data_IF_267435759356
#
_entry.id   IF_267435759356
#
_cell.length_a   1.000
_cell.length_b   1.000
_cell.length_c   1.000
_cell.angle_alpha   90.00
_cell.angle_beta   90.00
_cell.angle_gamma   90.00
#
_symmetry.space_group_name_H-M   'P 1'
#
loop_
_entity.id
_entity.type
_entity.pdbx_description
1 polymer ?
#
# COMPACT_ATOMS: atom_id res chain seq x y z
N UNK A 1 12.32 -26.67 -13.08
CA UNK A 1 12.76 -26.24 -11.52
C UNK A 1 11.78 -26.17 -10.64
N UNK A 2 11.96 -27.35 -9.43
CA UNK A 2 10.79 -27.51 -8.64
C UNK A 2 10.79 -26.63 -7.40
N UNK A 3 9.85 -25.51 -8.03
CA UNK A 3 9.52 -24.35 -6.96
C UNK A 3 8.70 -24.25 -5.80
N UNK A 4 7.47 -25.53 -6.26
CA UNK A 4 6.92 -25.68 -4.92
C UNK A 4 6.74 -25.43 -3.28
N UNK A 5 8.20 -26.00 -3.01
CA UNK A 5 8.76 -25.57 -1.75
C UNK A 5 9.24 -23.88 -1.19
N UNK A 6 9.56 -23.40 -2.30
CA UNK A 6 9.54 -21.50 -1.95
C UNK A 6 8.05 -21.54 -2.34
N UNK A 7 7.34 -21.71 -2.88
CA UNK A 7 6.15 -21.00 -3.25
C UNK A 7 4.85 -21.70 -2.25
N UNK A 8 5.19 -22.65 -1.07
CA UNK A 8 4.79 -23.02 -0.34
C UNK A 8 5.36 -22.20 1.55
N UNK A 9 6.47 -21.88 1.17
CA UNK A 9 7.16 -21.40 2.44
C UNK A 9 6.02 -19.95 2.16
N UNK A 10 6.50 -19.12 1.16
CA UNK A 10 6.30 -17.87 0.85
C UNK A 10 4.49 -17.43 1.21
N UNK A 11 3.49 -18.56 0.68
CA UNK A 11 2.13 -18.40 1.29
C UNK A 11 1.83 -18.58 2.67
N UNK A 12 2.74 -19.49 3.77
CA UNK A 12 2.84 -19.82 4.80
C UNK A 12 3.34 -18.52 5.43
N UNK A 13 4.22 -17.80 5.44
CA UNK A 13 4.19 -16.49 5.65
C UNK A 13 3.38 -15.31 5.66
N UNK A 14 2.13 -15.58 4.60
CA UNK A 14 1.57 -14.30 4.03
C UNK A 14 0.00 -14.98 4.80
N UNK A 15 0.06 -16.27 5.13
CA UNK A 15 -0.95 -16.30 5.63
C UNK A 15 -0.66 -16.69 7.27
N UNK A 16 0.25 -16.94 8.15
CA UNK A 16 0.64 -17.37 8.73
C UNK A 16 0.20 -18.27 9.44
N UNK A 17 -0.32 -19.50 8.23
CA UNK A 17 -0.86 -20.96 8.58
C UNK A 17 -0.20 -21.59 7.82
N UNK A 18 0.32 -22.55 7.61
CA UNK A 18 -0.13 -23.66 7.17
C UNK A 18 -1.36 -24.53 6.10
N UNK A 19 -2.49 -24.11 7.27
CA UNK A 19 -3.70 -24.79 6.66
C UNK A 19 -4.60 -23.66 5.24
N UNK A 20 -4.24 -22.47 5.88
CA UNK A 20 -4.34 -21.33 4.78
C UNK A 20 -3.62 -21.17 3.61
N UNK A 21 -2.31 -21.62 3.90
CA UNK A 21 -1.26 -21.63 2.54
C UNK A 21 -1.54 -23.03 1.76
N UNK A 22 -2.29 -23.94 2.46
CA UNK A 22 -2.40 -25.00 1.52
C UNK A 22 -4.20 -25.02 1.42
N UNK A 23 -5.07 -23.88 1.48
CA UNK A 23 -6.06 -24.11 0.87
C UNK A 23 -5.78 -23.08 -0.14
N UNK A 24 -4.76 -21.84 -0.09
CA UNK A 24 -4.04 -20.96 -1.40
C UNK A 24 -3.31 -21.89 -2.51
N UNK A 25 -3.14 -22.78 -1.77
CA UNK A 25 -1.96 -23.37 -3.33
C UNK A 25 -2.74 -24.64 -4.14
N UNK A 26 -3.66 -25.00 -3.11
CA UNK A 26 -4.42 -26.38 -4.05
C UNK A 26 -3.57 -27.67 -3.17
N UNK A 27 -3.21 -27.32 -2.00
CA UNK A 27 -2.84 -28.56 -1.12
C UNK A 27 -3.23 -28.90 -0.26
N UNK A 28 -2.55 -30.08 0.55
CA UNK A 28 -3.13 -30.45 1.73
C UNK A 28 -2.42 -29.88 3.09
N UNK A 29 -2.71 -29.39 3.97
CA UNK A 29 -2.20 -28.90 5.12
C UNK A 29 -0.27 -29.62 5.59
N UNK A 30 -0.88 -31.49 5.66
CA UNK A 30 0.69 -32.32 5.50
C UNK A 30 1.61 -31.88 4.38
N UNK A 31 0.95 -31.24 3.06
CA UNK A 31 1.88 -31.27 1.83
C UNK A 31 2.47 -30.36 2.00
N UNK A 32 1.64 -28.99 2.66
CA UNK A 32 2.73 -27.54 2.67
C UNK A 32 3.44 -27.68 4.02
N UNK A 33 2.92 -28.17 5.10
CA UNK A 33 4.21 -28.84 6.32
C UNK A 33 5.47 -29.58 5.93
N UNK A 34 5.29 -30.65 4.51
CA UNK A 34 6.01 -31.40 4.19
C UNK A 34 7.28 -30.85 3.47
N UNK A 35 6.46 -29.87 2.09
CA UNK A 35 7.58 -28.70 1.38
C UNK A 35 8.42 -27.72 2.17
N UNK A 36 7.58 -27.50 3.03
CA UNK A 36 8.49 -25.89 3.95
C UNK A 36 9.59 -26.93 4.57
N UNK A 37 9.03 -27.93 5.39
CA UNK A 37 10.30 -28.74 6.42
C UNK A 37 11.25 -29.46 5.23
N UNK A 38 11.21 -30.06 3.84
CA UNK A 38 12.16 -30.07 3.00
C UNK A 38 13.29 -29.17 2.83
N UNK A 39 12.19 -27.75 2.51
CA UNK A 39 13.31 -26.53 2.20
C UNK A 39 14.14 -26.20 3.36
N UNK A 40 13.63 -26.26 4.94
CA UNK A 40 14.24 -25.82 6.22
C UNK A 40 15.44 -27.39 6.02
N UNK A 41 15.28 -28.87 5.56
CA UNK A 41 16.22 -29.41 5.77
C UNK A 41 17.47 -29.07 4.47
N UNK A 42 16.60 -28.47 3.31
CA UNK A 42 17.82 -28.01 2.10
C UNK A 42 18.60 -27.27 2.63
N UNK A 43 18.27 -26.22 3.13
CA UNK A 43 18.64 -25.29 3.57
C UNK A 43 19.66 -25.43 5.31
N UNK A 44 19.72 -26.47 5.68
CA UNK A 44 20.44 -26.54 7.00
C UNK A 44 19.65 -25.32 8.42
N UNK A 45 18.84 -25.00 8.14
CA UNK A 45 17.77 -23.45 8.53
C UNK A 45 16.50 -23.92 9.43
N UNK A 46 16.49 -23.25 10.30
CA UNK A 46 14.68 -23.54 11.36
C UNK A 46 14.17 -22.01 10.62
N UNK A 47 12.95 -22.04 9.70
CA UNK A 47 12.37 -20.91 9.11
C UNK A 47 11.29 -20.80 9.76
N UNK A 48 11.01 -21.60 10.15
CA UNK A 48 9.02 -20.88 11.30
C UNK A 48 9.63 -21.30 12.55
N UNK A 49 9.02 -20.48 13.65
CA UNK A 49 8.46 -21.16 14.50
C UNK A 49 7.27 -21.54 14.48
N UNK A 50 6.73 -22.79 14.91
CA UNK A 50 5.52 -22.82 14.89
C UNK A 50 4.72 -23.33 16.04
N UNK A 51 3.44 -22.94 16.34
CA UNK A 51 2.81 -22.75 17.21
C UNK A 51 1.49 -23.05 17.22
N UNK A 52 0.62 -23.28 18.68
CA UNK A 52 -1.24 -23.92 18.18
C UNK A 52 -1.97 -22.62 17.47
N UNK A 53 -0.77 -21.07 17.58
CA UNK A 53 -1.44 -20.12 17.11
C UNK A 53 -1.23 -20.12 15.29
N UNK A 54 -0.44 -20.42 14.45
CA UNK A 54 -0.13 -20.39 13.63
C UNK A 54 1.62 -20.49 13.31
N UNK A 55 2.26 -20.12 12.60
CA UNK A 55 3.67 -20.02 12.14
C UNK A 55 4.12 -18.56 11.97
N UNK A 56 5.22 -18.51 12.52
CA UNK A 56 5.66 -17.13 12.44
C UNK A 56 7.74 -17.41 11.70
N UNK A 57 7.94 -16.25 11.06
CA UNK A 57 8.89 -16.31 10.73
C UNK A 57 10.07 -16.34 11.81
N UNK A 58 11.24 -17.18 12.01
CA UNK A 58 12.79 -17.22 12.72
C UNK A 58 13.24 -15.71 12.23
N UNK A 59 14.26 -15.39 12.92
CA UNK A 59 15.69 -14.57 12.19
C UNK A 59 15.79 -14.78 10.95
N UNK A 60 15.92 -15.99 10.92
CA UNK A 60 16.47 -16.54 9.40
C UNK A 60 15.81 -16.75 8.29
N UNK A 61 14.38 -17.12 8.65
CA UNK A 61 13.26 -16.82 8.11
C UNK A 61 13.34 -15.74 7.14
N UNK A 62 13.21 -14.86 8.42
CA UNK A 62 13.00 -12.87 7.72
C UNK A 62 14.17 -12.61 6.71
N UNK A 63 15.07 -12.90 7.14
CA UNK A 63 16.17 -12.43 6.19
C UNK A 63 16.47 -13.68 4.87
N UNK A 64 16.29 -14.90 4.83
CA UNK A 64 15.49 -15.30 3.26
C UNK A 64 14.29 -14.89 2.54
N UNK A 65 13.43 -14.83 3.32
CA UNK A 65 12.24 -14.35 2.47
C UNK A 65 12.12 -13.52 1.47
N UNK A 66 12.69 -12.50 1.79
CA UNK A 66 13.12 -11.22 0.68
C UNK A 66 13.42 -11.70 -0.75
N UNK A 67 14.21 -13.14 -0.23
CA UNK A 67 15.52 -13.34 -1.52
C UNK A 67 14.49 -14.15 -2.24
N UNK A 68 13.83 -15.50 -1.27
CA UNK A 68 13.38 -15.88 -1.55
C UNK A 68 12.00 -15.55 -2.41
N UNK A 69 11.32 -14.62 -2.12
CA UNK A 69 10.09 -13.90 -3.08
C UNK A 69 10.95 -13.23 -3.98
N UNK A 70 12.07 -12.37 -4.11
CA UNK A 70 12.55 -12.18 -5.19
C UNK A 70 12.73 -12.96 -6.66
N UNK A 71 13.29 -14.37 -5.99
CA UNK A 71 13.59 -15.90 -6.96
C UNK A 71 12.53 -16.52 -7.71
N UNK A 72 11.17 -15.79 -7.13
CA UNK A 72 9.79 -16.83 -7.70
C UNK A 72 9.61 -15.67 -8.21
N UNK A 73 9.82 -14.23 -8.07
CA UNK A 73 9.40 -12.89 -9.36
C UNK A 73 10.60 -13.53 -10.25
N UNK A 74 11.72 -13.71 -10.54
CA UNK A 74 12.28 -14.14 -11.37
C UNK A 74 11.90 -15.73 -12.59
N UNK A 75 11.20 -16.24 -11.45
CA UNK A 75 10.60 -17.61 -12.31
C UNK A 75 9.35 -17.05 -13.23
N UNK A 76 8.49 -16.53 -12.50
CA UNK A 76 7.35 -15.55 -12.97
C UNK A 76 7.92 -14.83 -14.42
N UNK A 77 8.60 -14.19 -14.28
CA UNK A 77 8.97 -12.91 -15.92
C UNK A 77 9.39 -13.97 -16.51
N UNK A 78 10.13 -14.99 -16.49
CA UNK A 78 10.75 -16.02 -17.70
C UNK A 78 9.60 -16.45 -18.04
N UNK A 79 7.84 -16.62 -17.52
CA UNK A 79 6.79 -16.80 -18.05
C UNK A 79 6.66 -15.66 -19.38
N UNK A 80 6.37 -14.51 -18.26
CA UNK A 80 5.51 -13.10 -18.87
C UNK A 80 6.95 -12.74 -20.18
N UNK A 81 8.00 -13.14 -20.07
CA UNK A 81 8.83 -12.98 -21.47
C UNK A 81 8.65 -13.98 -22.51
N UNK A 82 8.49 -15.06 -22.19
CA UNK A 82 7.95 -16.32 -23.30
C UNK A 82 6.75 -15.36 -23.64
N UNK A 83 5.76 -15.25 -23.20
CA UNK A 83 4.50 -14.88 -23.53
C UNK A 83 4.85 -13.83 -24.32
N UNK A 84 5.16 -12.68 -24.07
CA UNK A 84 6.12 -11.32 -24.71
C UNK A 84 6.46 -11.79 -26.27
N UNK A 85 7.60 -12.82 -25.92
CA UNK A 85 8.25 -13.27 -27.46
C UNK A 85 7.01 -13.85 -28.83
N UNK A 86 6.22 -14.53 -27.75
CA UNK A 86 4.93 -14.99 -28.51
C UNK A 86 4.43 -13.89 -29.06
N UNK A 87 4.30 -12.62 -28.27
CA UNK A 87 3.45 -11.47 -28.93
C UNK A 87 2.06 -11.01 -28.17
N UNK A 88 2.03 -11.98 -26.85
CA UNK A 88 1.19 -11.86 -25.84
C UNK A 88 1.36 -11.69 -24.76
N UNK A 89 0.86 -10.20 -24.16
CA UNK A 89 1.27 -9.37 -23.37
C UNK A 89 0.31 -10.29 -21.83
N UNK A 90 0.78 -10.86 -21.35
CA UNK A 90 0.44 -11.82 -19.77
C UNK A 90 0.91 -11.73 -18.69
N UNK A 91 0.33 -11.81 -17.71
CA UNK A 91 1.28 -11.77 -16.39
C UNK A 91 0.39 -10.87 -15.00
N UNK A 92 0.86 -10.91 -13.89
CA UNK A 92 -0.16 -10.10 -13.07
C UNK A 92 0.87 -9.00 -12.61
N UNK A 93 0.10 -7.70 -12.34
CA UNK A 93 1.09 -6.82 -11.66
C UNK A 93 0.33 -6.76 -10.29
N UNK A 94 1.79 -6.90 -9.59
CA UNK A 94 0.82 -6.31 -8.00
C UNK A 94 1.29 -4.81 -7.76
N UNK A 95 -0.02 -4.60 -6.97
CA UNK A 95 0.07 -2.95 -6.65
C UNK A 95 -0.01 -2.89 -4.99
N UNK A 96 0.70 -1.93 -4.66
CA UNK A 96 0.55 -1.77 -2.91
C UNK A 96 0.29 -0.53 -2.76
N UNK A 97 -1.05 0.06 -2.37
CA UNK A 97 -1.48 1.65 -2.61
C UNK A 97 -2.43 2.52 -1.16
N UNK A 98 -2.27 3.50 -1.39
CA UNK A 98 -2.94 3.95 -0.76
C UNK A 98 -4.51 3.49 -0.75
N UNK A 99 -5.39 3.57 0.05
CA UNK A 99 -7.21 3.53 -0.51
C UNK A 99 -7.60 4.63 -1.31
N UNK A 100 -7.47 5.64 -1.04
CA UNK A 100 -7.49 6.71 -1.57
C UNK A 100 -7.46 6.57 -3.26
N UNK A 101 -6.05 6.56 -3.68
CA UNK A 101 -5.73 5.69 -4.59
C UNK A 101 -6.64 4.90 -5.19
N UNK A 102 -6.37 4.10 -4.73
CA UNK A 102 -7.35 2.58 -5.25
C UNK A 102 -8.54 2.63 -5.62
N UNK A 103 -9.46 3.55 -4.77
CA UNK A 103 -10.71 3.92 -4.94
C UNK A 103 -11.26 4.84 -5.98
N UNK A 104 -9.82 6.09 -6.34
CA UNK A 104 -10.49 6.83 -7.24
C UNK A 104 -9.47 6.72 -8.41
N UNK A 105 -8.34 6.41 -8.73
CA UNK A 105 -7.26 6.42 -10.01
C UNK A 105 -7.71 4.82 -10.36
N UNK A 106 -6.85 4.12 -9.68
CA UNK A 106 -6.95 2.26 -10.38
C UNK A 106 -8.03 2.02 -11.06
N UNK A 107 -9.49 2.19 -10.55
CA UNK A 107 -10.73 0.96 -10.66
C UNK A 107 -10.64 1.87 -13.00
N UNK A 108 -10.35 2.92 -13.17
CA UNK A 108 -10.65 3.41 -15.04
C UNK A 108 -9.46 3.13 -14.96
N UNK A 109 -8.31 3.29 -14.89
CA UNK A 109 -6.99 3.15 -15.52
C UNK A 109 -6.98 1.27 -15.50
N UNK A 110 -7.22 0.94 -14.94
CA UNK A 110 -7.05 -0.67 -14.84
C UNK A 110 -8.32 -1.32 -16.11
N UNK A 111 -9.16 -0.70 -15.58
CA UNK A 111 -10.44 -1.45 -16.59
C UNK A 111 -9.88 -0.65 -18.22
N UNK A 112 -9.71 0.33 -18.30
CA UNK A 112 -8.71 0.36 -19.66
C UNK A 112 -7.89 0.25 -20.13
N UNK A 113 -6.53 0.08 -19.38
CA UNK A 113 -5.84 -0.89 -19.67
C UNK A 113 -6.14 -2.57 -19.96
N UNK A 114 -6.74 -2.97 -19.77
CA UNK A 114 -7.32 -4.63 -19.51
C UNK A 114 -7.89 -4.86 -20.88
N UNK A 115 -8.81 -3.30 -21.14
CA UNK A 115 -9.89 -3.74 -22.34
C UNK A 115 -8.80 -3.73 -23.66
N UNK A 116 -7.08 -3.64 -23.95
CA UNK A 116 -6.41 -3.43 -24.50
C UNK A 116 -5.58 -4.56 -24.20
N UNK A 117 -5.05 -4.99 -22.91
CA UNK A 117 -4.40 -6.34 -22.26
C UNK A 117 -4.99 -7.28 -21.52
N UNK A 118 -6.73 -8.04 -22.09
CA UNK A 118 -6.92 -9.09 -21.18
C UNK A 118 -6.41 -10.11 -20.27
N UNK A 119 -5.14 -10.00 -21.05
CA UNK A 119 -3.69 -11.22 -20.54
C UNK A 119 -3.38 -10.82 -19.33
N UNK A 120 -3.35 -9.76 -18.26
CA UNK A 120 -2.84 -9.18 -17.56
C UNK A 120 -3.63 -8.86 -16.53
N UNK A 121 -3.48 -9.50 -15.20
CA UNK A 121 -4.30 -9.52 -14.06
C UNK A 121 -3.54 -8.37 -12.70
N UNK A 122 -4.61 -8.18 -12.23
CA UNK A 122 -3.68 -7.34 -11.17
C UNK A 122 -4.36 -7.64 -9.83
N UNK A 123 -3.46 -7.35 -8.96
CA UNK A 123 -3.71 -7.69 -7.23
C UNK A 123 -3.33 -6.23 -6.64
N UNK A 124 -4.13 -6.16 -5.55
CA UNK A 124 -3.71 -4.41 -5.32
C UNK A 124 -4.01 -5.25 -3.51
N UNK A 125 -3.03 -4.43 -3.09
CA UNK A 125 -2.84 -4.38 -1.21
C UNK A 125 -3.54 -2.56 -1.36
N UNK A 126 -4.30 -2.55 -0.66
CA UNK A 126 -4.61 -1.29 -0.18
C UNK A 126 -4.81 -0.78 1.64
N UNK A 127 -4.04 -1.45 2.34
CA UNK A 127 -3.63 -1.48 3.63
C UNK A 127 -3.54 -0.21 3.94
N UNK A 128 -2.85 0.52 2.98
CA UNK A 128 -2.66 1.91 3.44
C UNK A 128 -1.43 2.44 4.37
N UNK A 129 -0.56 1.76 4.76
CA UNK A 129 0.48 1.99 5.06
C UNK A 129 1.76 2.27 4.66
N UNK A 130 1.97 3.31 4.55
CA UNK A 130 3.13 3.80 3.23
C UNK A 130 4.22 3.23 3.63
N UNK A 131 4.75 2.70 4.67
CA UNK A 131 5.98 2.16 5.29
C UNK A 131 5.76 0.42 4.86
N UNK A 132 4.40 0.03 4.92
CA UNK A 132 3.96 -1.44 4.00
C UNK A 132 4.20 -1.24 2.59
N UNK A 133 3.64 -0.32 1.64
CA UNK A 133 4.19 0.04 0.39
C UNK A 133 5.67 0.13 0.30
N UNK A 134 6.10 0.95 0.84
CA UNK A 134 7.86 0.97 0.71
C UNK A 134 8.49 -0.03 0.97
N UNK A 135 8.28 -1.10 1.89
CA UNK A 135 8.85 -2.67 2.32
C UNK A 135 8.16 -3.74 0.87
N UNK A 136 6.69 -3.51 0.32
CA UNK A 136 6.64 -4.10 -0.58
C UNK A 136 6.98 -4.42 -1.97
N UNK A 137 7.25 -2.67 -1.95
CA UNK A 137 8.09 -2.46 -3.34
C UNK A 137 10.00 -3.22 -3.11
N UNK A 138 10.39 -2.79 -1.71
CA UNK A 138 11.29 -2.84 -1.65
C UNK A 138 11.63 -4.70 -1.54
N UNK A 139 10.88 -5.23 -1.01
CA UNK A 139 11.22 -6.71 -1.20
C UNK A 139 10.55 -7.56 -2.17
N UNK A 140 9.69 -6.85 -3.44
CA UNK A 140 9.27 -7.35 -4.48
C UNK A 140 8.30 -7.73 -4.19
N UNK A 141 7.20 -7.38 -2.95
CA UNK A 141 5.78 -8.20 -2.91
C UNK A 141 4.81 -7.14 -4.13
N UNK A 142 5.26 -6.16 -4.22
CA UNK A 142 4.53 -5.25 -5.26
C UNK A 142 5.89 -4.82 -6.37
N UNK A 143 4.90 -4.36 -7.34
CA UNK A 143 5.66 -4.33 -9.20
C UNK A 143 5.49 -2.52 -8.92
N UNK A 144 4.39 -2.13 -8.52
CA UNK A 144 4.16 -0.68 -8.21
C UNK A 144 3.84 -0.53 -6.92
N UNK A 145 4.13 0.94 -5.96
CA UNK A 145 3.11 1.57 -5.01
C UNK A 145 2.91 3.11 -5.48
N UNK A 146 1.75 3.08 -4.75
CA UNK A 146 1.11 4.82 -5.25
C UNK A 146 0.86 5.00 -3.80
N UNK A 147 1.66 6.07 -3.36
CA UNK A 147 1.98 6.99 -2.01
C UNK A 147 2.15 8.29 -2.17
N UNK A 148 2.70 8.65 -1.02
CA UNK A 148 3.69 10.35 -0.89
C UNK A 148 4.69 10.09 -0.75
N UNK A 149 5.39 11.17 -1.68
CA UNK A 149 6.89 10.98 -1.78
C UNK A 149 7.21 12.11 -0.68
N UNK A 150 8.26 11.03 0.12
CA UNK A 150 9.25 11.97 1.88
C UNK A 150 10.37 12.01 1.20
N UNK A 151 11.11 11.87 0.08
CA UNK A 151 12.28 11.97 -0.47
C UNK A 151 13.08 10.62 0.34
N UNK A 152 12.04 9.18 0.30
CA UNK A 152 13.12 8.03 1.30
C UNK A 152 13.16 7.03 0.19
N UNK A 153 12.56 7.09 -1.30
CA UNK A 153 12.27 6.35 -1.81
C UNK A 153 13.10 6.10 -2.68
N UNK A 154 13.71 4.23 -3.30
CA UNK A 154 14.78 3.88 -3.77
C UNK A 154 13.52 3.24 -4.91
N UNK A 155 14.30 3.55 -5.89
CA UNK A 155 14.01 3.31 -7.46
C UNK A 155 13.23 4.90 -8.49
N UNK A 156 12.46 4.19 -9.40
CA UNK A 156 11.96 5.35 -9.92
C UNK A 156 11.01 5.93 -9.55
N UNK A 157 10.96 7.21 -9.44
CA UNK A 157 9.14 7.81 -8.33
C UNK A 157 8.77 8.82 -9.78
N UNK A 158 7.36 8.91 -9.88
CA UNK A 158 6.70 9.72 -10.88
C UNK A 158 5.52 10.26 -10.43
N UNK A 159 6.06 11.73 -10.28
CA UNK A 159 5.05 12.52 -9.68
C UNK A 159 3.81 12.24 -10.04
N UNK A 160 2.48 12.20 -9.56
CA UNK A 160 1.16 12.16 -10.30
C UNK A 160 0.31 13.42 -9.86
N UNK A 161 0.04 13.75 -8.80
CA UNK A 161 -0.59 14.92 -8.30
C UNK A 161 0.37 15.60 -7.06
N UNK A 162 0.02 16.69 -6.83
CA UNK A 162 0.09 17.48 -5.63
C UNK A 162 -1.25 17.87 -4.42
N UNK A 163 -1.48 17.46 -3.86
CA UNK A 163 -2.51 17.20 -3.13
C UNK A 163 -2.61 17.39 -2.18
N UNK A 164 -3.63 18.40 -1.92
CA UNK A 164 -3.51 19.29 -0.42
C UNK A 164 -4.28 18.68 0.47
N UNK A 165 -3.39 19.28 2.06
CA UNK A 165 -4.22 18.46 3.04
C UNK A 165 -4.75 19.23 3.94
N UNK A 166 -6.22 18.77 4.30
CA UNK A 166 -6.83 19.80 4.74
C UNK A 166 -7.73 19.21 6.09
N UNK A 167 -7.66 20.10 6.59
CA UNK A 167 -8.78 19.58 8.15
C UNK A 167 -9.88 19.07 7.77
N UNK A 168 -10.56 17.85 8.89
CA UNK A 168 -11.67 17.65 8.87
C UNK A 168 -12.39 18.03 10.01
N UNK A 169 -13.55 18.74 10.23
CA UNK A 169 -14.29 18.92 11.30
C UNK A 169 -15.95 18.67 11.34
N UNK A 170 -16.42 18.70 12.50
CA UNK A 170 -18.09 18.52 12.74
C UNK A 170 -18.36 20.25 12.27
N UNK A 171 -19.77 19.97 11.88
CA UNK A 171 -20.26 21.69 11.52
C UNK A 171 -20.80 22.08 12.97
N UNK A 172 -20.54 21.54 14.17
CA UNK A 172 -20.62 22.53 15.29
C UNK A 172 -19.33 22.44 16.28
N UNK A 173 -18.05 22.24 15.54
CA UNK A 173 -16.61 22.56 15.91
C UNK A 173 -16.25 23.87 16.26
N UNK A 174 -16.14 24.31 17.02
CA UNK A 174 -15.33 25.57 17.36
C UNK A 174 -14.67 26.34 15.92
N UNK A 175 -13.62 25.13 15.53
CA UNK A 175 -13.45 25.39 13.76
C UNK A 175 -14.32 25.48 12.88
N UNK A 176 -15.94 25.33 12.97
CA UNK A 176 -16.24 24.92 11.67
C UNK A 176 -16.58 26.24 11.19
N UNK A 177 -16.99 27.68 11.94
CA UNK A 177 -16.69 29.18 11.77
C UNK A 177 -15.50 29.64 11.18
N UNK A 178 -14.22 28.95 11.22
CA UNK A 178 -13.19 29.36 10.04
C UNK A 178 -13.21 29.05 8.74
N UNK A 179 -12.22 30.03 8.25
CA UNK A 179 -12.04 29.46 6.60
C UNK A 179 -10.98 28.95 6.56
N UNK A 180 -9.77 28.78 7.47
CA UNK A 180 -8.35 27.96 7.50
C UNK A 180 -8.29 27.50 9.31
N UNK A 181 -7.67 26.01 8.93
CA UNK A 181 -7.30 25.89 10.00
C UNK A 181 -5.81 26.36 10.66
N UNK A 182 -4.96 27.52 11.61
CA UNK A 182 -3.61 27.32 11.67
C UNK A 182 -3.12 26.59 12.12
N UNK A 183 -1.63 25.96 11.24
CA UNK A 183 -0.86 24.53 11.87
C UNK A 183 -0.85 24.81 13.36
N UNK A 184 -0.55 25.87 13.59
CA UNK A 184 -0.01 25.84 15.31
C UNK A 184 -1.46 25.65 16.41
N UNK A 185 -2.71 25.24 16.05
CA UNK A 185 -3.72 24.85 16.51
C UNK A 185 -3.77 23.35 16.75
N UNK A 186 -2.79 22.49 15.81
CA UNK A 186 -3.02 21.37 16.19
C UNK A 186 -2.41 20.67 17.58
N UNK A 187 -1.74 21.94 18.12
CA UNK A 187 -1.04 21.72 19.50
C UNK A 187 -1.81 21.80 20.93
N UNK A 188 -2.88 22.41 20.55
CA UNK A 188 -4.24 22.58 21.44
C UNK A 188 -5.21 21.76 21.09
N UNK A 189 -5.74 21.75 19.83
CA UNK A 189 -6.82 21.08 19.26
C UNK A 189 -6.98 19.66 19.59
N UNK A 190 -8.01 19.09 19.83
CA UNK A 190 -8.10 17.36 20.27
C UNK A 190 -7.97 16.88 18.64
N UNK A 191 -6.64 16.44 18.48
CA UNK A 191 -6.32 15.69 17.43
C UNK A 191 -6.93 14.45 17.52
N UNK A 192 -7.58 14.28 16.17
CA UNK A 192 -7.53 12.50 15.69
C UNK A 192 -6.51 12.32 14.74
N UNK A 193 -5.85 10.99 15.42
CA UNK A 193 -5.30 10.31 14.30
C UNK A 193 -5.33 9.04 13.45
N UNK A 194 -5.27 9.03 11.97
CA UNK A 194 -5.48 8.12 11.75
C UNK A 194 -4.09 7.10 11.48
N UNK A 195 -4.06 6.01 11.90
CA UNK A 195 -2.45 5.33 11.81
C UNK A 195 -2.72 3.76 12.07
N UNK A 196 -2.18 3.34 11.21
CA UNK A 196 -1.40 2.15 12.12
C UNK A 196 -0.46 2.11 13.09
N UNK A 197 -0.43 3.55 13.68
CA UNK A 197 0.67 3.56 14.74
C UNK A 197 1.28 5.11 14.20
N UNK A 198 1.39 5.96 12.86
CA UNK A 198 1.02 7.20 12.85
C UNK A 198 0.67 7.35 11.56
N UNK A 199 -0.46 8.63 11.40
CA UNK A 199 -0.19 8.76 9.65
C UNK A 199 0.66 10.02 9.34
N UNK A 200 1.86 9.35 8.77
CA UNK A 200 3.00 9.48 7.74
C UNK A 200 2.59 11.39 7.54
N UNK A 201 1.74 11.36 6.51
CA UNK A 201 1.65 12.67 5.79
C UNK A 201 1.21 13.93 6.68
N UNK A 202 0.09 13.48 7.89
CA UNK A 202 -0.27 14.56 8.62
C UNK A 202 1.38 14.48 9.79
N UNK A 203 1.92 13.87 10.53
CA UNK A 203 3.06 13.68 11.36
C UNK A 203 4.16 14.60 10.54
N UNK A 204 4.51 14.12 9.06
CA UNK A 204 5.49 14.70 7.82
C UNK A 204 5.34 15.97 8.07
N UNK A 205 3.82 16.65 8.05
CA UNK A 205 3.81 18.11 7.53
C UNK A 205 3.73 18.73 9.20
N UNK A 206 3.30 18.30 10.14
CA UNK A 206 3.32 19.22 11.70
C UNK A 206 4.70 19.08 12.23
N UNK A 207 5.34 18.39 11.94
CA UNK A 207 6.74 18.09 12.11
C UNK A 207 7.81 19.27 11.66
N UNK A 208 7.62 19.47 10.65
CA UNK A 208 7.90 20.74 9.42
C UNK A 208 8.32 21.90 10.17
N UNK A 209 7.33 22.31 11.44
CA UNK A 209 6.53 23.29 12.01
C UNK A 209 6.94 23.52 13.56
N UNK A 210 7.43 22.35 13.66
CA UNK A 210 8.23 21.45 15.45
C UNK A 210 6.82 22.10 16.46
N UNK A 211 5.97 21.48 15.45
CA UNK A 211 4.31 21.20 16.16
C UNK A 211 4.44 19.98 16.49
N UNK A 212 3.90 19.60 17.93
CA UNK A 212 3.51 18.36 19.22
C UNK A 212 2.05 18.20 18.90
N UNK A 213 1.41 17.57 18.51
CA UNK A 213 -0.04 17.54 18.09
C UNK A 213 -0.37 17.14 18.91
N UNK A 214 -1.88 17.69 19.44
CA UNK A 214 -2.48 16.87 20.78
C UNK A 214 -3.09 15.99 20.69
N UNK A 215 -3.14 14.54 20.00
CA UNK A 215 -3.16 13.45 19.76
C UNK A 215 -4.13 12.94 20.90
N UNK A 216 -5.77 12.60 20.80
CA UNK A 216 -6.27 12.20 21.90
C UNK A 216 -7.11 11.18 21.29
N UNK A 217 -7.37 10.83 19.57
CA UNK A 217 -7.64 9.65 19.70
C UNK A 217 -6.98 9.46 18.33
N UNK A 218 -7.00 7.83 18.42
CA UNK A 218 -6.21 6.88 17.21
C UNK A 218 -6.62 5.92 16.74
N UNK A 219 -7.04 5.89 15.37
CA UNK A 219 -7.99 4.84 14.64
C UNK A 219 -6.94 4.04 13.51
N UNK A 220 -7.57 2.92 13.10
CA UNK A 220 -6.77 2.27 12.08
C UNK A 220 -7.43 2.94 10.55
N UNK A 221 -8.42 3.35 10.45
CA UNK A 221 -9.16 3.90 9.18
C UNK A 221 -9.37 5.56 9.26
N UNK A 222 -9.27 5.73 7.81
CA UNK A 222 -9.49 7.28 7.23
C UNK A 222 -11.13 7.12 8.00
N UNK A 223 -11.83 6.61 7.45
CA UNK A 223 -13.49 6.81 7.76
C UNK A 223 -13.47 6.30 9.04
N UNK A 224 -13.01 5.58 9.75
CA UNK A 224 -13.51 6.00 11.61
C UNK A 224 -13.01 7.48 11.71
N UNK A 225 -11.77 7.77 11.41
CA UNK A 225 -11.58 9.41 11.94
C UNK A 225 -12.57 10.40 11.31
N UNK A 226 -13.24 10.36 10.46
CA UNK A 226 -13.86 11.27 9.93
C UNK A 226 -15.29 11.13 10.11
N UNK A 227 -15.47 9.73 10.60
CA UNK A 227 -16.84 9.55 11.16
C UNK A 227 -17.01 10.20 12.69
N UNK A 228 -15.58 10.36 13.08
CA UNK A 228 -15.41 11.09 14.42
C UNK A 228 -15.55 12.15 14.16
N UNK A 229 -14.62 12.80 12.97
CA UNK A 229 -14.78 14.06 13.14
C UNK A 229 -16.01 14.69 13.01
N UNK A 230 -16.83 14.03 12.11
CA UNK A 230 -18.26 14.61 12.37
C UNK A 230 -19.36 14.62 13.09
N UNK A 231 -18.84 13.86 14.26
CA UNK A 231 -19.75 14.18 15.62
C UNK A 231 -18.93 15.19 16.80
N UNK A 232 -18.04 16.06 15.99
CA UNK A 232 -17.06 16.99 16.96
C UNK A 232 -16.12 16.37 17.68
N UNK A 233 -15.75 15.24 17.62
CA UNK A 233 -14.61 14.48 18.61
C UNK A 233 -13.48 14.94 18.38
N UNK A 234 -13.22 15.89 17.42
CA UNK A 234 -11.76 16.36 17.14
C UNK A 234 -11.79 16.79 16.07
N UNK A 235 -10.24 17.55 15.50
CA UNK A 235 -9.39 17.75 14.09
C UNK A 235 -9.14 16.50 13.69
N UNK A 236 -9.62 16.21 12.15
CA UNK A 236 -8.95 14.94 11.39
C UNK A 236 -8.09 15.68 10.54
N UNK A 237 -6.67 15.38 10.16
CA UNK A 237 -6.03 16.43 8.96
C UNK A 237 -6.15 14.94 8.15
N UNK A 238 -6.19 15.10 6.72
CA UNK A 238 -6.07 13.74 5.83
C UNK A 238 -5.95 14.96 4.39
N UNK A 239 -4.90 14.06 3.22
CA UNK A 239 -5.42 14.47 2.23
C UNK A 239 -6.89 14.52 1.22
N UNK A 240 -7.04 15.83 0.43
CA UNK A 240 -8.57 16.20 -0.18
C UNK A 240 -8.70 14.41 -1.11
N UNK A 241 -7.90 14.03 -1.81
CA UNK A 241 -8.52 12.80 -2.57
C UNK A 241 -9.04 11.41 -1.68
N UNK A 242 -8.52 12.16 -0.45
CA UNK A 242 -9.52 10.72 0.45
C UNK A 242 -10.08 11.55 0.82
N UNK A 243 -11.02 12.51 1.22
CA UNK A 243 -12.20 13.13 1.52
C UNK A 243 -13.31 12.52 0.43
N UNK A 244 -12.90 12.17 -0.18
CA UNK A 244 -13.92 11.71 -1.77
C UNK A 244 -14.40 10.35 -1.60
N UNK A 245 -13.80 9.65 -0.94
CA UNK A 245 -14.24 8.22 -0.24
C UNK A 245 -15.03 7.76 0.35
N UNK A 246 -15.77 8.79 1.47
CA UNK A 246 -16.95 8.84 2.52
C UNK A 246 -17.80 10.58 2.28
N UNK A 247 -19.11 10.12 2.47
CA UNK A 247 -19.80 10.96 2.94
C UNK A 247 -20.38 11.04 4.14
N UNK A 248 -19.32 11.75 4.65
CA UNK A 248 -19.73 12.00 6.22
C UNK A 248 -20.27 13.63 6.48
N UNK A 249 -21.02 14.53 7.25
CA UNK A 249 -21.29 15.63 7.58
C UNK A 249 -20.00 16.50 8.06
N UNK A 250 -19.27 16.85 7.37
CA UNK A 250 -17.91 17.47 7.81
C UNK A 250 -17.19 18.70 7.20
N UNK A 251 -17.27 19.62 7.77
CA UNK A 251 -16.57 20.83 6.95
C UNK A 251 -15.03 20.87 7.23
N UNK A 252 -14.65 20.70 5.60
CA UNK A 252 -12.98 20.88 5.19
C UNK A 252 -12.43 22.29 5.11
N UNK A 253 -11.76 22.43 6.51
CA UNK A 253 -10.44 23.59 6.06
C UNK A 253 -9.39 23.44 5.97
N UNK A 254 -9.29 24.15 4.69
CA UNK A 254 -7.49 24.66 4.58
C UNK A 254 -6.83 24.56 5.29
N UNK A 255 -5.24 23.75 5.22
CA UNK A 255 -4.91 24.47 6.52
C UNK A 255 -3.87 25.59 5.98
N UNK A 256 -3.32 26.11 7.38
CA UNK A 256 -2.55 27.55 7.46
C UNK A 256 -1.34 27.45 7.93
N UNK A 257 -0.30 27.96 7.40
CA UNK A 257 -0.25 27.88 6.16
C UNK A 257 -0.34 26.36 4.48
N UNK A 258 -1.10 26.47 3.81
CA UNK A 258 -1.53 25.69 2.80
C UNK A 258 -0.50 24.80 3.22
N UNK A 259 -0.57 23.64 3.38
CA UNK A 259 -0.14 22.10 3.50
C UNK A 259 -0.80 21.20 1.81
N UNK A 260 0.52 20.33 1.18
CA UNK A 260 0.42 19.73 0.42
C UNK A 260 1.21 18.16 0.67
N UNK A 261 0.88 17.05 -0.25
CA UNK A 261 1.32 16.17 -0.42
C UNK A 261 1.74 15.30 -1.91
N UNK A 262 2.85 15.38 -2.05
CA UNK A 262 3.12 14.86 -3.81
C UNK A 262 2.89 13.55 -3.71
N UNK A 263 1.28 12.73 -4.48
CA UNK A 263 1.11 11.75 -4.28
C UNK A 263 1.54 11.24 -5.50
N UNK A 264 2.17 9.89 -5.78
CA UNK A 264 2.86 9.96 -7.35
C UNK A 264 2.78 7.82 -6.91
N UNK A 265 3.55 7.31 -8.03
CA UNK A 265 4.00 6.63 -8.52
C UNK A 265 5.39 5.98 -8.42
N UNK A 266 5.51 5.07 -7.01
CA UNK A 266 7.08 4.07 -7.16
C UNK A 266 7.12 2.92 -8.06
N UNK A 267 7.85 2.47 -9.05
CA UNK A 267 8.46 1.19 -9.83
C UNK A 267 9.31 0.49 -9.02
N UNK A 268 9.10 -0.71 -8.45
CA UNK A 268 9.98 -1.79 -7.55
C UNK A 268 11.12 -1.81 -8.63
N UNK A 269 12.44 -1.91 -8.28
CA UNK A 269 13.86 -2.16 -9.09
C UNK A 269 13.65 -3.37 -9.24
N UNK A 270 12.47 -4.57 -8.62
CA UNK A 270 12.77 -5.69 -9.43
C UNK A 270 11.43 -6.20 -10.34
N UNK A 271 11.05 -4.35 -10.52
CA UNK A 271 9.87 -5.02 -11.40
C UNK A 271 10.27 -4.55 -12.62
N UNK A 272 11.18 -3.57 -13.18
CA UNK A 272 11.74 -3.40 -14.02
C UNK A 272 12.07 -4.24 -15.15
N UNK A 273 12.06 -5.50 -15.26
CA UNK A 273 12.49 -6.68 -16.11
C UNK A 273 10.99 -7.00 -16.66
N UNK A 274 9.90 -6.67 -16.06
CA UNK A 274 8.71 -7.15 -16.66
C UNK A 274 7.89 -6.66 -17.69
N UNK A 275 7.04 -7.46 -18.73
CA UNK A 275 6.90 -6.82 -19.96
C UNK A 275 5.59 -5.93 -19.69
N UNK A 276 4.47 -6.40 -18.68
CA UNK A 276 3.56 -5.81 -18.12
C UNK A 276 3.46 -5.09 -17.47
N UNK A 277 4.57 -4.90 -16.44
CA UNK A 277 4.87 -3.50 -15.56
C UNK A 277 5.16 -2.49 -16.57
N UNK A 278 6.03 -2.81 -17.10
CA UNK A 278 6.54 -1.39 -18.39
C UNK A 278 5.08 -0.76 -19.21
N UNK A 279 4.28 -1.91 -19.60
CA UNK A 279 3.16 -1.72 -20.71
C UNK A 279 2.50 -0.71 -19.88
N UNK A 280 1.73 -1.20 -18.56
CA UNK A 280 0.83 -0.40 -17.57
C UNK A 280 1.39 0.84 -17.16
N UNK A 281 2.99 1.18 -16.32
CA UNK A 281 3.35 2.27 -16.16
C UNK A 281 3.38 3.52 -17.37
N UNK A 282 3.53 2.25 -18.57
CA UNK A 282 3.52 3.57 -19.88
C UNK A 282 2.17 4.01 -20.32
N UNK A 283 1.58 3.23 -19.97
CA UNK A 283 -0.13 3.41 -20.61
C UNK A 283 -0.75 4.13 -19.35
N UNK A 284 -0.41 4.16 -17.94
CA UNK A 284 -0.37 5.29 -17.10
C UNK A 284 -0.17 6.40 -17.30
N UNK A 285 0.79 7.08 -17.64
CA UNK A 285 2.17 8.41 -17.64
C UNK A 285 0.71 9.06 -19.26
N UNK A 286 0.74 7.57 -19.68
CA UNK A 286 -0.21 8.72 -21.22
C UNK A 286 -1.68 8.80 -21.08
N UNK A 287 -2.57 8.26 -20.04
CA UNK A 287 -3.55 8.37 -19.83
C UNK A 287 -4.29 9.10 -19.09
N UNK A 288 -3.36 8.52 -17.98
CA UNK A 288 -3.55 9.55 -16.04
C UNK A 288 -4.00 11.40 -16.53
N UNK A 289 -4.84 11.80 -15.79
CA UNK A 289 -5.05 13.24 -15.53
C UNK A 289 -4.90 13.28 -14.50
N UNK A 290 -4.73 13.74 -13.47
CA UNK A 290 -5.30 14.65 -12.20
C UNK A 290 -6.07 15.00 -12.19
N UNK A 291 -7.41 15.07 -11.72
CA UNK A 291 -8.75 16.10 -11.48
C UNK A 291 -9.56 15.68 -12.55
N UNK A 292 -9.21 14.70 -13.70
CA UNK A 292 -10.50 14.12 -14.68
C UNK A 292 -11.23 13.25 -14.28
N UNK A 293 -11.01 12.84 -12.74
CA UNK A 293 -12.06 11.86 -11.84
C UNK A 293 -12.93 12.30 -11.06
N UNK A 294 -13.19 13.31 -11.54
CA UNK A 294 -14.28 13.90 -10.75
C UNK A 294 -15.43 14.06 -10.90
#
# INVERSE_FOLDING_TARGET
>A
MDTARYKAFVASVKTGSFSRAAEDLNYTTSGVSQLVTALEEELNLVLFHRSRKGVKLTVDGERLYPLILNFLRQEERIYQMANEISGLLAGDISISAYPSVCASWLPDIISRFQTLHPGVGFKINDDGVRRHIIEDLNNGSADIGFLSNHHDLAGEWIELEKNPLLALVGFESPYAQWDSLPLRECATATMIECAHGKNPDQSYVVAQYDIVPNIVYTTLTSSTATAMASRNMGVFITNELSTHMWDFPVKMLPLDPPQYIELGMAVSPVAYGSPAVKAFVRFFRENFRAGALT
#
